data_IF_079383818769
#
_entry.id   IF_079383818769
#
_cell.length_a   1.000
_cell.length_b   1.000
_cell.length_c   1.000
_cell.angle_alpha   90.00
_cell.angle_beta   90.00
_cell.angle_gamma   90.00
#
_symmetry.space_group_name_H-M   'P 1'
#
loop_
_entity.id
_entity.type
_entity.pdbx_description
1 polymer ?
#
# COMPACT_ATOMS: atom_id res chain seq x y z
N UNK A 1 9.58 13.41 20.32
CA UNK A 1 8.36 12.61 19.60
C UNK A 1 8.83 11.52 18.89
N UNK A 2 7.73 10.00 18.58
CA UNK A 2 7.86 9.26 17.40
C UNK A 2 7.46 9.50 16.04
N UNK A 3 8.08 8.82 15.34
CA UNK A 3 7.32 9.37 13.94
C UNK A 3 5.86 8.16 13.61
N UNK A 4 5.36 9.26 13.30
CA UNK A 4 3.68 8.64 12.65
C UNK A 4 3.62 8.41 11.13
N UNK A 5 2.93 7.19 10.93
CA UNK A 5 2.43 6.52 9.50
C UNK A 5 1.27 6.74 9.70
N UNK A 6 0.45 6.92 8.51
CA UNK A 6 -1.23 6.79 8.16
C UNK A 6 -1.25 6.26 6.91
N UNK A 7 -1.77 5.09 7.35
CA UNK A 7 -2.26 4.10 6.57
C UNK A 7 -3.64 4.24 6.22
N UNK A 8 -4.18 3.70 5.37
CA UNK A 8 -5.35 3.79 4.45
C UNK A 8 -6.35 2.94 5.42
N UNK A 9 -5.83 1.81 5.79
CA UNK A 9 -6.64 0.71 6.74
C UNK A 9 -6.11 0.18 7.96
N UNK A 10 -6.51 -0.10 9.23
CA UNK A 10 -6.10 -0.73 10.04
C UNK A 10 -5.99 -2.21 9.97
N UNK A 11 -4.09 -2.83 9.85
CA UNK A 11 -4.16 -4.16 9.43
C UNK A 11 -4.20 -5.16 9.98
N UNK A 12 -5.03 -4.72 11.19
CA UNK A 12 -5.59 -6.07 12.34
C UNK A 12 -6.60 -6.85 12.06
N UNK A 13 -7.74 -5.45 10.94
CA UNK A 13 -8.53 -6.15 10.69
C UNK A 13 -9.12 -5.88 9.13
N UNK A 14 -10.08 -7.21 9.15
CA UNK A 14 -10.29 -8.07 7.73
C UNK A 14 -11.00 -6.99 7.39
N UNK A 15 -10.76 -6.83 5.55
CA UNK A 15 -11.23 -5.98 4.54
C UNK A 15 -12.15 -6.83 3.92
N UNK A 16 -13.33 -6.41 3.50
CA UNK A 16 -14.17 -7.03 2.55
C UNK A 16 -13.35 -7.04 1.01
N UNK A 17 -13.56 -7.97 0.07
CA UNK A 17 -13.42 -7.64 -1.42
C UNK A 17 -14.98 -6.63 -1.97
N UNK A 18 -14.56 -5.97 -3.06
CA UNK A 18 -15.38 -5.45 -4.36
C UNK A 18 -16.20 -4.56 -3.92
N UNK A 19 -15.84 -3.38 -2.76
CA UNK A 19 -16.59 -2.31 -2.55
C UNK A 19 -15.46 -0.70 -3.02
N UNK A 20 -14.59 -1.30 -3.32
CA UNK A 20 -13.56 -0.39 -3.99
C UNK A 20 -14.57 0.24 -5.94
N UNK A 21 -14.70 1.31 -5.99
CA UNK A 21 -15.12 1.98 -7.11
C UNK A 21 -14.09 3.03 -7.68
N UNK A 22 -14.29 2.98 -9.17
CA UNK A 22 -13.63 4.02 -10.01
C UNK A 22 -12.79 5.16 -9.61
N UNK A 23 -13.32 6.41 -8.41
CA UNK A 23 -12.38 7.27 -7.54
C UNK A 23 -12.58 6.99 -6.32
N UNK A 24 -13.00 5.83 -5.57
CA UNK A 24 -12.89 5.85 -3.77
C UNK A 24 -12.50 4.28 -3.67
N UNK A 25 -11.91 4.27 -2.42
CA UNK A 25 -11.27 3.19 -1.49
C UNK A 25 -12.37 3.43 -0.14
N UNK A 26 -13.02 2.16 -0.03
CA UNK A 26 -13.43 2.11 1.16
C UNK A 26 -12.97 1.83 2.05
N UNK A 27 -12.84 3.00 3.31
CA UNK A 27 -12.24 2.77 4.48
C UNK A 27 -13.10 2.12 5.53
N UNK A 28 -12.79 1.04 6.53
CA UNK A 28 -13.74 0.06 7.17
C UNK A 28 -13.73 0.48 8.79
N UNK A 29 -14.45 0.84 9.68
CA UNK A 29 -14.89 1.15 10.70
C UNK A 29 -15.80 0.30 11.31
N UNK A 30 -15.82 0.61 12.71
CA UNK A 30 -16.66 -0.54 13.56
C UNK A 30 -18.46 -0.17 12.88
N UNK A 31 -18.73 0.53 12.54
CA UNK A 31 -20.36 0.46 12.05
C UNK A 31 -20.10 0.90 10.33
N UNK A 32 -19.07 0.46 9.71
CA UNK A 32 -19.42 -0.05 8.24
C UNK A 32 -17.80 0.70 7.74
N UNK A 33 -18.32 0.56 6.62
CA UNK A 33 -17.24 1.12 5.65
C UNK A 33 -18.13 2.55 4.91
N UNK A 34 -16.86 2.96 4.75
CA UNK A 34 -17.06 4.60 4.03
C UNK A 34 -16.01 4.93 3.08
N UNK A 35 -16.61 4.71 1.69
CA UNK A 35 -15.73 5.50 0.59
C UNK A 35 -15.17 6.55 0.33
N UNK A 36 -14.05 6.78 0.82
CA UNK A 36 -13.51 8.19 0.54
C UNK A 36 -12.54 8.19 -0.53
N UNK A 37 -12.76 9.14 -1.05
CA UNK A 37 -12.08 9.78 -2.53
C UNK A 37 -10.85 10.75 -2.18
N UNK A 38 -9.66 10.77 -3.14
CA UNK A 38 -8.56 11.24 -2.53
C UNK A 38 -8.74 12.89 -2.23
N UNK A 39 -10.21 13.50 -2.37
CA UNK A 39 -10.46 14.90 -1.77
C UNK A 39 -10.41 14.53 -0.40
N UNK A 40 -11.32 14.03 -0.17
CA UNK A 40 -11.69 13.65 0.87
C UNK A 40 -10.23 13.34 2.05
N UNK A 41 -9.88 12.27 1.48
CA UNK A 41 -8.21 11.73 1.98
C UNK A 41 -7.40 12.62 2.20
N UNK A 42 -7.08 13.66 1.62
CA UNK A 42 -6.11 14.50 1.64
C UNK A 42 -6.18 15.70 2.17
N UNK A 43 -7.77 15.88 2.64
CA UNK A 43 -8.22 16.86 3.91
C UNK A 43 -8.25 16.28 5.16
N UNK A 44 -8.33 14.88 5.36
CA UNK A 44 -8.07 14.04 6.57
C UNK A 44 -6.17 13.88 7.03
N UNK A 45 -5.46 14.00 5.48
CA UNK A 45 -3.74 14.31 6.00
C UNK A 45 -3.31 14.82 6.44
N UNK A 46 -4.12 16.33 5.80
CA UNK A 46 -3.43 17.90 6.17
C UNK A 46 -4.21 18.07 7.47
N UNK A 47 -5.03 17.85 7.75
CA UNK A 47 -5.52 17.55 9.21
C UNK A 47 -4.71 16.81 10.47
N UNK A 48 -4.47 15.85 10.07
CA UNK A 48 -3.41 14.77 10.86
C UNK A 48 -2.17 15.33 10.62
N UNK A 49 -1.19 15.84 9.84
CA UNK A 49 0.27 16.02 9.96
C UNK A 49 0.90 15.18 10.00
N UNK A 50 1.03 13.65 9.25
CA UNK A 50 1.55 12.87 10.06
C UNK A 50 2.76 12.89 9.26
N UNK A 51 3.79 12.25 9.81
CA UNK A 51 5.50 12.04 9.04
C UNK A 51 5.29 11.34 7.81
N UNK A 52 4.37 10.61 7.71
CA UNK A 52 4.60 9.40 6.59
C UNK A 52 3.11 9.13 6.43
N UNK A 53 2.53 9.15 5.24
CA UNK A 53 1.29 8.23 4.89
C UNK A 53 1.48 7.53 3.61
N UNK A 54 0.55 6.56 2.91
CA UNK A 54 0.31 5.93 2.04
C UNK A 54 -0.60 6.59 1.39
N UNK A 55 -0.29 6.83 0.09
CA UNK A 55 -0.97 7.34 -0.91
C UNK A 55 -2.19 6.67 -1.22
N UNK A 56 -3.54 7.27 -1.46
CA UNK A 56 -4.81 6.21 -1.81
C UNK A 56 -4.26 5.42 -3.07
N UNK A 57 -4.76 4.01 -2.69
CA UNK A 57 -4.57 3.04 -3.43
C UNK A 57 -5.51 2.37 -3.14
N UNK A 58 -6.06 1.00 -4.34
CA UNK A 58 -6.74 0.08 -3.89
C UNK A 58 -5.91 -1.56 -3.89
N UNK A 59 -5.28 -2.05 -2.69
CA UNK A 59 -5.39 -2.90 -2.57
C UNK A 59 -6.17 -4.41 -2.79
N UNK A 60 -7.19 -4.16 -3.45
CA UNK A 60 -8.05 -5.21 -3.92
C UNK A 60 -8.13 -6.78 -4.52
N UNK A 61 -6.73 -6.98 -4.21
CA UNK A 61 -6.33 -8.03 -5.04
C UNK A 61 -6.04 -9.44 -4.04
N UNK A 62 -6.03 -10.79 -4.57
CA UNK A 62 -5.53 -12.01 -4.03
C UNK A 62 -4.92 -13.02 -4.84
N UNK A 63 -4.69 -14.28 -4.05
CA UNK A 63 -4.13 -15.13 -5.35
C UNK A 63 -4.94 -15.48 -6.31
N UNK A 64 -6.19 -15.30 -6.13
CA UNK A 64 -7.37 -16.44 -6.86
C UNK A 64 -7.64 -14.58 -8.35
N UNK A 65 -7.38 -13.69 -8.09
CA UNK A 65 -7.81 -12.68 -8.72
C UNK A 65 -7.12 -12.67 -10.23
N UNK A 66 -8.09 -12.18 -10.85
CA UNK A 66 -7.36 -12.47 -12.85
C UNK A 66 -6.50 -11.44 -12.96
N UNK A 67 -5.95 -11.36 -14.27
CA UNK A 67 -4.71 -10.30 -14.87
C UNK A 67 -5.36 -9.04 -14.89
N UNK A 68 -7.09 -9.11 -15.19
CA UNK A 68 -7.78 -8.07 -15.97
C UNK A 68 -8.03 -7.18 -14.65
N UNK A 69 -8.74 -8.25 -13.22
CA UNK A 69 -8.94 -7.56 -12.21
C UNK A 69 -7.70 -6.95 -11.73
N UNK A 70 -6.83 -7.10 -11.31
CA UNK A 70 -5.26 -6.87 -11.17
C UNK A 70 -4.73 -5.69 -11.98
N UNK A 71 -5.15 -5.91 -12.89
CA UNK A 71 -4.70 -4.16 -14.24
C UNK A 71 -5.98 -4.02 -13.85
N UNK A 72 -6.86 -3.92 -13.02
CA UNK A 72 -7.96 -2.42 -12.94
C UNK A 72 -7.49 -2.13 -11.36
N UNK A 73 -6.78 -2.74 -10.65
CA UNK A 73 -6.69 -2.48 -9.66
C UNK A 73 -5.44 -1.90 -9.73
N UNK A 74 -4.50 -2.11 -10.09
CA UNK A 74 -3.48 -1.11 -10.60
C UNK A 74 -3.50 0.05 -11.09
N UNK A 75 -4.41 0.39 -12.53
CA UNK A 75 -4.87 1.47 -13.09
C UNK A 75 -5.43 2.68 -11.71
N UNK A 76 -6.27 1.86 -10.82
CA UNK A 76 -6.84 2.47 -9.93
C UNK A 76 -6.17 3.40 -9.61
N UNK A 77 -5.58 2.25 -8.91
CA UNK A 77 -3.96 3.42 -7.47
C UNK A 77 -3.62 4.03 -8.10
N UNK A 78 -2.83 4.06 -9.85
CA UNK A 78 -2.40 4.93 -9.85
C UNK A 78 -3.02 6.71 -10.54
N UNK A 79 -4.21 6.44 -10.96
CA UNK A 79 -5.13 8.00 -10.61
C UNK A 79 -5.48 7.85 -9.42
N UNK A 80 -5.85 7.38 -8.47
CA UNK A 80 -5.98 8.05 -6.67
C UNK A 80 -4.36 8.46 -6.64
N UNK A 81 -3.24 8.25 -6.63
CA UNK A 81 -1.85 8.41 -6.14
C UNK A 81 -2.21 9.87 -7.21
N UNK A 82 -2.16 9.88 -8.26
CA UNK A 82 -2.06 11.25 -8.98
C UNK A 82 -2.87 12.48 -8.18
N UNK A 83 -4.02 12.05 -7.44
CA UNK A 83 -4.74 13.00 -7.22
C UNK A 83 -3.85 13.43 -5.55
N UNK A 84 -3.90 12.78 -4.86
CA UNK A 84 -2.68 12.51 -3.54
C UNK A 84 -1.37 13.70 -4.06
N UNK A 85 -0.98 13.00 -4.91
CA UNK A 85 0.66 13.43 -5.17
C UNK A 85 0.22 15.18 -5.74
N UNK A 86 -0.98 15.55 -6.77
CA UNK A 86 -0.94 16.54 -6.83
C UNK A 86 -1.46 17.74 -5.96
N UNK A 87 -2.26 17.25 -4.51
CA UNK A 87 -2.38 18.11 -3.81
C UNK A 87 -1.76 17.73 -2.76
N UNK A 88 -1.01 17.30 -2.23
CA UNK A 88 0.38 16.89 -1.61
C UNK A 88 1.67 17.93 -2.12
N UNK A 89 1.91 18.19 -3.46
CA UNK A 89 2.78 19.33 -4.39
C UNK A 89 2.28 20.54 -3.55
N UNK A 90 0.73 20.94 -3.95
CA UNK A 90 0.38 22.06 -3.44
C UNK A 90 0.42 22.31 -1.93
N UNK A 91 0.44 21.74 -1.41
CA UNK A 91 -0.17 21.56 0.34
C UNK A 91 1.36 22.23 1.05
N UNK A 92 0.99 23.52 1.57
CA UNK A 92 2.38 23.99 2.24
C UNK A 92 2.38 23.18 4.08
N UNK A 93 1.46 22.67 4.21
CA UNK A 93 1.31 21.44 5.32
C UNK A 93 2.20 20.69 5.54
N UNK A 94 2.18 19.74 4.20
CA UNK A 94 2.79 18.54 3.87
C UNK A 94 4.13 18.43 3.53
N UNK A 95 4.90 19.90 3.07
CA UNK A 95 6.01 19.94 2.91
C UNK A 95 7.19 18.65 3.38
N UNK A 96 6.80 18.62 4.38
CA UNK A 96 7.96 17.52 5.17
C UNK A 96 7.63 16.73 5.66
N UNK A 97 6.14 16.20 5.13
CA UNK A 97 5.66 14.52 4.89
C UNK A 97 6.14 14.09 4.02
N UNK A 98 6.42 12.76 4.16
CA UNK A 98 6.61 11.71 3.26
C UNK A 98 5.27 10.89 2.35
N UNK A 99 5.43 11.50 1.42
CA UNK A 99 4.10 10.50 0.61
C UNK A 99 4.95 9.13 0.32
N UNK A 100 4.15 7.68 0.66
CA UNK A 100 4.25 6.80 0.29
C UNK A 100 3.64 6.11 -0.98
N UNK A 101 4.37 5.05 -2.22
CA UNK A 101 3.81 4.91 -2.91
C UNK A 101 3.41 3.12 -2.98
N UNK A 102 2.27 3.05 -2.66
CA UNK A 102 2.00 1.42 -2.86
C UNK A 102 2.01 0.51 -3.98
N UNK A 103 3.01 -0.44 -3.79
CA UNK A 103 3.55 -1.25 -4.73
C UNK A 103 2.03 -2.37 -5.24
N UNK A 104 1.20 -2.14 -5.93
CA UNK A 104 -0.11 -2.99 -6.36
C UNK A 104 0.69 -4.19 -7.18
N UNK A 105 -0.45 -4.73 -7.58
CA UNK A 105 -0.22 -5.95 -8.58
C UNK A 105 -0.35 -7.36 -7.89
N UNK A 106 -0.71 -7.28 -6.93
CA UNK A 106 -1.08 -8.79 -6.39
C UNK A 106 0.24 -9.77 -6.38
N UNK A 107 -0.08 -11.07 -6.46
CA UNK A 107 1.00 -12.18 -7.22
C UNK A 107 1.37 -11.80 -8.77
N UNK A 108 0.79 -11.27 -9.29
CA UNK A 108 1.36 -10.83 -10.83
C UNK A 108 2.34 -10.17 -11.16
N UNK A 109 3.19 -10.79 -11.20
CA UNK A 109 4.57 -9.70 -11.54
C UNK A 109 4.69 -8.66 -12.69
N UNK A 110 3.93 -8.83 -13.93
CA UNK A 110 4.11 -8.26 -15.01
C UNK A 110 3.43 -6.98 -14.66
N UNK A 111 2.01 -7.07 -13.35
CA UNK A 111 1.20 -6.11 -13.04
C UNK A 111 2.15 -4.95 -11.97
N UNK A 112 3.44 -6.06 -11.07
CA UNK A 112 4.27 -5.16 -9.93
C UNK A 112 4.90 -4.54 -10.74
N UNK A 113 5.72 -4.84 -12.16
CA UNK A 113 6.53 -4.03 -12.87
C UNK A 113 5.94 -2.80 -13.34
N UNK A 114 4.67 -3.01 -13.65
CA UNK A 114 3.40 -1.79 -14.37
C UNK A 114 3.67 -0.56 -13.12
N UNK A 115 3.46 -1.29 -12.14
CA UNK A 115 3.21 -0.43 -10.81
C UNK A 115 4.27 0.27 -10.60
N UNK A 116 5.53 -0.50 -10.36
CA UNK A 116 6.76 0.36 -9.73
C UNK A 116 7.29 0.64 -11.27
N UNK A 117 7.17 1.02 -12.44
CA UNK A 117 7.57 1.66 -13.48
C UNK A 117 6.69 3.10 -13.21
N UNK A 118 5.19 3.21 -13.29
CA UNK A 118 4.59 4.37 -12.95
C UNK A 118 5.21 5.01 -11.58
N UNK A 119 5.19 4.24 -10.02
CA UNK A 119 6.06 4.78 -9.09
C UNK A 119 7.52 5.35 -9.21
N UNK A 120 8.31 4.48 -9.46
CA UNK A 120 9.84 5.34 -10.16
C UNK A 120 9.88 6.83 -11.00
N UNK A 121 8.80 7.08 -11.35
CA UNK A 121 8.92 8.35 -11.84
C UNK A 121 8.21 9.44 -10.80
N UNK A 122 8.35 9.28 -9.85
CA UNK A 122 7.89 10.04 -8.58
C UNK A 122 8.99 10.29 -7.94
N UNK A 123 8.97 11.01 -7.33
CA UNK A 123 9.77 11.55 -5.82
C UNK A 123 9.13 11.25 -4.50
N UNK A 124 9.66 9.85 -4.80
CA UNK A 124 9.17 9.10 -3.26
C UNK A 124 10.29 8.40 -2.47
N UNK A 125 10.12 8.93 -1.28
CA UNK A 125 11.21 8.46 -0.21
C UNK A 125 11.14 6.99 0.11
N UNK A 126 9.79 6.25 0.00
CA UNK A 126 9.06 4.86 0.92
C UNK A 126 8.40 4.57 0.13
N UNK A 127 8.36 3.32 -0.06
CA UNK A 127 7.56 2.34 -1.02
C UNK A 127 6.65 1.43 -0.37
N UNK A 128 5.25 1.08 0.11
CA UNK A 128 4.54 -0.01 0.82
C UNK A 128 4.67 -1.24 -0.29
N UNK A 129 5.09 -2.20 -0.07
CA UNK A 129 4.57 -3.73 -0.66
C UNK A 129 2.93 -4.16 0.06
N UNK A 130 2.16 -3.89 -1.10
CA UNK A 130 1.06 -3.84 -0.70
C UNK A 130 -0.01 -5.05 -1.88
N UNK A 131 -0.64 -5.89 -1.19
CA UNK A 131 -1.85 -6.31 -2.01
C UNK A 131 -0.91 -8.09 -2.08
N UNK A 132 -0.32 -8.53 -0.86
CA UNK A 132 -0.82 -9.80 -0.78
C UNK A 132 -1.80 -10.41 0.25
N UNK A 133 -2.41 -9.91 0.56
CA UNK A 133 -3.18 -10.48 1.91
C UNK A 133 -4.37 -9.20 1.84
N UNK A 134 -5.74 -9.30 2.36
CA UNK A 134 -6.80 -8.71 3.04
C UNK A 134 -6.56 -7.92 4.25
N UNK A 135 -5.85 -8.04 4.99
CA UNK A 135 -5.48 -7.63 6.09
C UNK A 135 -6.37 -8.56 7.32
N UNK A 136 -6.43 -8.28 8.37
CA UNK A 136 -6.36 -9.53 9.80
C UNK A 136 -5.71 -10.59 10.14
N UNK A 137 -6.51 -11.24 10.40
CA UNK A 137 -5.40 -11.81 11.66
C UNK A 137 -5.45 -13.42 10.64
N UNK A 138 -5.62 -13.24 9.87
CA UNK A 138 -5.13 -14.41 8.68
C UNK A 138 -3.98 -14.36 7.88
N UNK A 139 -3.37 -13.17 7.82
CA UNK A 139 -2.22 -12.96 7.28
C UNK A 139 -1.26 -13.73 7.82
N UNK A 140 -0.71 -14.65 9.02
CA UNK A 140 -0.10 -14.89 9.96
C UNK A 140 -0.32 -16.38 9.41
N UNK A 141 -1.28 -16.50 8.50
CA UNK A 141 -1.17 -18.18 7.79
C UNK A 141 -0.33 -18.28 6.20
N UNK A 142 -0.19 -17.01 5.68
CA UNK A 142 0.68 -17.00 4.42
C UNK A 142 1.84 -17.50 4.95
N UNK A 143 2.59 -18.48 4.28
CA UNK A 143 3.82 -18.80 4.12
C UNK A 143 4.49 -18.31 3.35
N UNK A 144 5.73 -18.09 3.54
CA UNK A 144 6.98 -16.86 2.76
C UNK A 144 7.06 -17.53 1.59
N UNK A 145 7.32 -19.31 1.69
CA UNK A 145 7.37 -19.64 0.21
C UNK A 145 6.26 -19.24 -1.05
N UNK A 146 5.18 -19.29 -0.82
CA UNK A 146 3.84 -18.60 -1.60
C UNK A 146 3.81 -17.08 -2.32
N UNK A 147 4.64 -16.16 -1.55
CA UNK A 147 4.97 -15.07 -1.55
C UNK A 147 6.73 -14.94 -2.20
N UNK A 148 7.48 -15.38 -1.77
CA UNK A 148 9.03 -15.29 -1.97
C UNK A 148 9.06 -14.97 -3.44
N UNK A 149 8.83 -15.46 -4.49
CA UNK A 149 8.70 -15.29 -6.02
C UNK A 149 8.61 -13.31 -6.59
N UNK A 150 7.84 -13.51 -5.86
CA UNK A 150 6.72 -12.10 -6.11
C UNK A 150 7.53 -11.02 -5.42
N UNK A 151 7.57 -11.21 -4.33
CA UNK A 151 8.25 -10.52 -3.63
C UNK A 151 9.97 -9.80 -3.70
N UNK A 152 10.42 -10.70 -4.24
CA UNK A 152 11.77 -10.90 -4.58
C UNK A 152 11.93 -9.97 -5.80
N UNK A 153 11.09 -10.47 -6.86
CA UNK A 153 11.06 -9.69 -8.03
C UNK A 153 10.70 -7.98 -7.81
N UNK A 154 9.59 -7.84 -7.04
CA UNK A 154 9.11 -6.62 -6.59
C UNK A 154 10.25 -5.78 -5.85
N UNK A 155 11.34 -6.64 -4.92
CA UNK A 155 12.38 -5.65 -4.66
C UNK A 155 13.57 -5.40 -5.30
N UNK A 156 13.65 -6.44 -6.17
CA UNK A 156 14.74 -6.04 -7.32
C UNK A 156 14.53 -5.32 -8.25
N UNK A 157 13.30 -4.35 -8.05
CA UNK A 157 13.47 -3.40 -9.18
C UNK A 157 12.52 -2.23 -8.40
N UNK A 158 12.70 -2.19 -7.11
CA UNK A 158 12.68 -0.79 -6.17
C UNK A 158 14.30 -0.45 -5.61
N UNK A 159 14.29 1.49 -5.82
CA UNK A 159 15.65 1.26 -5.48
C UNK A 159 15.75 0.92 -4.03
N UNK A 160 17.31 0.63 -4.20
CA UNK A 160 17.83 -0.20 -3.05
C UNK A 160 18.34 1.23 -1.85
N UNK A 161 18.45 2.28 -1.75
CA UNK A 161 18.00 3.54 -1.20
C UNK A 161 16.65 4.18 -0.77
N UNK A 162 15.78 3.54 -0.82
CA UNK A 162 14.52 4.15 -0.43
C UNK A 162 13.57 2.79 0.59
N UNK A 163 13.26 3.47 1.45
CA UNK A 163 12.55 2.58 2.86
C UNK A 163 11.48 1.62 2.29
N UNK A 164 11.61 0.32 2.41
CA UNK A 164 10.53 -0.97 1.90
C UNK A 164 9.66 -1.38 2.92
N UNK A 165 8.46 -0.66 2.89
CA UNK A 165 7.32 -1.19 4.24
C UNK A 165 6.61 -2.25 3.56
N UNK A 166 6.40 -3.24 4.69
CA UNK A 166 5.12 -4.34 4.75
C UNK A 166 4.55 -4.30 5.90
N UNK A 167 3.04 -4.08 5.91
CA UNK A 167 1.95 -4.21 6.82
C UNK A 167 1.21 -5.21 6.99
N UNK A 168 0.80 -5.84 7.93
CA UNK A 168 0.02 -6.70 8.15
C UNK A 168 0.09 -7.76 9.15
N UNK A 169 -0.30 -8.57 9.57
CA UNK A 169 -0.23 -9.66 10.91
C UNK A 169 0.46 -10.83 10.49
N UNK A 170 1.91 -10.20 9.91
CA UNK A 170 2.75 -11.31 9.80
C UNK A 170 3.22 -12.21 10.84
N UNK A 171 3.08 -13.82 10.70
CA UNK A 171 3.72 -14.44 11.36
C UNK A 171 5.64 -14.01 11.38
N UNK A 172 6.15 -14.13 12.77
CA UNK A 172 7.63 -13.53 13.20
C UNK A 172 8.30 -14.56 12.28
N UNK A 173 8.38 -15.85 11.95
CA UNK A 173 9.08 -16.37 11.10
C UNK A 173 9.25 -15.87 9.97
N UNK A 174 7.96 -15.46 9.01
CA UNK A 174 7.60 -14.60 7.85
C UNK A 174 8.13 -13.37 7.85
N UNK A 175 7.90 -12.42 9.32
CA UNK A 175 8.95 -11.28 9.27
C UNK A 175 10.40 -11.25 9.01
N UNK A 176 10.67 -12.68 9.93
CA UNK A 176 12.12 -12.47 9.50
C UNK A 176 12.58 -12.74 7.98
N UNK A 177 12.10 -14.13 7.13
CA UNK A 177 11.96 -14.02 5.63
C UNK A 177 12.00 -12.61 4.92
N UNK A 178 11.06 -11.61 5.70
CA UNK A 178 10.85 -10.18 4.75
C UNK A 178 11.99 -9.23 5.04
N UNK A 179 12.58 -9.45 5.99
CA UNK A 179 14.14 -9.11 6.60
C UNK A 179 15.24 -9.20 5.94
N UNK A 180 14.78 -10.43 5.83
CA UNK A 180 16.54 -10.98 4.95
C UNK A 180 16.11 -10.62 3.35
N UNK A 181 14.64 -10.77 2.47
CA UNK A 181 14.62 -9.97 1.53
C UNK A 181 15.07 -8.32 1.13
N UNK A 182 14.89 -7.85 2.18
CA UNK A 182 14.94 -6.31 2.06
C UNK A 182 13.69 -5.52 2.42
N UNK A 183 13.13 -6.03 2.94
CA UNK A 183 12.10 -4.98 3.44
C UNK A 183 12.52 -3.99 4.65
N UNK A 184 11.88 -3.53 5.04
CA UNK A 184 12.97 -2.28 6.25
C UNK A 184 11.74 -2.37 7.33
N UNK A 185 10.83 -1.81 6.97
CA UNK A 185 9.78 -1.56 7.73
C UNK A 185 8.16 -2.51 8.07
N UNK A 186 8.03 -2.80 9.33
CA UNK A 186 6.58 -3.29 9.82
C UNK A 186 5.58 -3.00 10.81
N UNK A 187 4.57 -2.99 11.07
CA UNK A 187 3.61 -2.65 12.18
C UNK A 187 3.67 -3.93 12.80
N UNK A 188 2.42 -3.60 14.10
CA UNK A 188 2.82 -4.23 15.35
C UNK A 188 1.11 -5.09 15.13
N UNK A 189 0.71 -4.86 14.22
CA UNK A 189 -1.05 -5.51 13.94
C UNK A 189 -0.95 -6.96 14.75
#
# INVERSE_FOLDING_TARGET
>A
EYPTILSIQDPAQKIAHGYQKHMTTPVWSKHGHHPISPEIYMDLVEAFKPDMYVALCDGDTDVESTQSQVATVVERSKRQFRKCEERHNKSKILKNTWMLGAVEGGYDLKAREDSIKFLREKNLNAYLIDGFHENGPQVQNINFDQIREVLQHTLSLLPSERLKISMGCWNPLVTLDLIDSGVDVFDSS
#
